data_IF_560594601994
#
_entry.id   IF_560594601994
#
_cell.length_a   1.000
_cell.length_b   1.000
_cell.length_c   1.000
_cell.angle_alpha   90.00
_cell.angle_beta   90.00
_cell.angle_gamma   90.00
#
_symmetry.space_group_name_H-M   'P 1'
#
loop_
_entity.id
_entity.type
_entity.pdbx_description
1 polymer ?
#
# COMPACT_ATOMS: atom_id res chain seq x y z
N UNK A 1 8.76 2.51 -2.89
CA UNK A 1 7.79 1.20 -3.61
C UNK A 1 6.74 1.35 -3.38
N UNK A 2 5.66 1.84 -3.51
CA UNK A 2 4.42 1.43 -3.27
C UNK A 2 3.72 0.04 -4.30
N UNK A 3 3.06 -0.51 -3.43
CA UNK A 3 2.79 -2.26 -4.15
C UNK A 3 0.88 -2.19 -3.28
N UNK A 4 0.16 -2.48 -4.53
CA UNK A 4 -1.11 -2.45 -4.23
C UNK A 4 -1.55 -3.74 -5.08
N UNK A 5 -2.30 -4.50 -4.09
CA UNK A 5 -2.80 -6.00 -4.09
C UNK A 5 -4.00 -5.88 -3.53
N UNK A 6 -5.23 -6.81 -4.43
CA UNK A 6 -6.41 -7.25 -3.67
C UNK A 6 -6.22 -8.37 -3.21
N UNK A 7 -5.44 -8.77 -2.12
CA UNK A 7 -4.59 -9.80 -1.46
C UNK A 7 -3.53 -9.08 -0.36
N UNK A 8 -3.10 -10.27 0.23
CA UNK A 8 -2.66 -9.92 1.81
C UNK A 8 -1.33 -8.94 1.22
N UNK A 9 -1.08 -7.83 1.90
CA UNK A 9 -0.07 -6.93 1.67
C UNK A 9 1.23 -7.52 1.55
N UNK A 10 1.11 -8.26 2.63
CA UNK A 10 2.97 -8.76 2.50
C UNK A 10 3.57 -9.66 0.82
N UNK A 11 2.52 -10.19 0.31
CA UNK A 11 2.65 -10.75 -1.10
C UNK A 11 3.57 -10.33 -2.01
N UNK A 12 3.66 -9.06 -2.09
CA UNK A 12 5.01 -8.46 -3.04
C UNK A 12 5.66 -7.74 -1.78
N UNK A 13 5.85 -7.80 -1.11
CA UNK A 13 6.84 -7.42 0.02
C UNK A 13 8.44 -7.66 -0.50
N UNK A 14 8.24 -8.87 -0.84
CA UNK A 14 9.74 -9.49 -1.18
C UNK A 14 10.25 -8.50 -2.41
N UNK A 15 9.16 -8.16 -3.30
CA UNK A 15 10.45 -7.25 -4.83
C UNK A 15 11.03 -5.93 -4.06
N UNK A 16 10.63 -5.30 -2.85
CA UNK A 16 11.06 -4.59 -2.33
C UNK A 16 12.57 -4.92 -1.88
N UNK A 17 12.95 -5.42 -1.16
CA UNK A 17 14.49 -6.37 -1.10
C UNK A 17 14.65 -6.40 -2.21
N UNK A 18 14.14 -7.54 -3.08
CA UNK A 18 14.94 -7.42 -4.48
C UNK A 18 15.67 -6.33 -4.99
N UNK A 19 14.80 -5.00 -5.23
CA UNK A 19 15.16 -3.95 -5.91
C UNK A 19 15.81 -2.90 -4.78
N UNK A 20 16.29 -3.17 -3.78
CA UNK A 20 16.77 -2.38 -2.78
C UNK A 20 16.30 -1.34 -2.38
N UNK A 21 15.01 -1.22 -2.18
CA UNK A 21 13.97 0.54 -2.32
C UNK A 21 13.28 0.08 -0.88
N UNK A 22 12.92 0.87 -0.31
CA UNK A 22 12.16 1.15 1.00
C UNK A 22 10.17 1.07 0.52
N UNK A 23 9.46 0.45 0.84
CA UNK A 23 8.45 0.42 0.33
C UNK A 23 7.07 0.10 1.67
N UNK A 24 6.14 0.34 0.69
CA UNK A 24 4.70 0.38 1.40
C UNK A 24 3.86 -0.44 1.14
N UNK A 25 3.29 -1.48 1.35
CA UNK A 25 1.98 -2.40 1.34
C UNK A 25 0.95 -2.05 1.25
N UNK A 26 -0.09 -1.79 0.13
CA UNK A 26 -1.25 -1.88 0.58
C UNK A 26 -1.87 -3.32 -0.09
N UNK A 27 -2.96 -3.49 0.92
CA UNK A 27 -3.86 -4.95 0.41
C UNK A 27 -4.77 -5.11 1.24
N UNK A 28 -5.60 -6.55 1.18
CA UNK A 28 -6.63 -6.97 2.32
C UNK A 28 -6.25 -7.74 3.30
N UNK A 29 -6.40 -7.33 4.69
CA UNK A 29 -6.33 -8.12 5.58
C UNK A 29 -7.69 -8.76 6.12
N UNK A 30 -8.54 -8.78 6.37
CA UNK A 30 -9.76 -9.17 6.11
C UNK A 30 -11.00 -9.30 5.16
N UNK A 31 -11.57 -10.41 5.19
CA UNK A 31 -12.80 -10.58 3.95
C UNK A 31 -14.35 -10.45 4.52
N UNK A 32 -15.62 -10.39 3.84
CA UNK A 32 -16.79 -10.97 3.96
C UNK A 32 -17.31 -9.10 4.05
N UNK A 33 -16.89 -8.38 3.13
CA UNK A 33 -17.69 -6.96 3.51
C UNK A 33 -18.82 -6.97 1.74
N UNK A 34 -19.72 -6.24 2.08
CA UNK A 34 -20.40 -6.16 0.55
C UNK A 34 -21.10 -4.70 0.77
N UNK A 35 -20.71 -4.43 -0.67
CA UNK A 35 -20.66 -3.01 -1.31
C UNK A 35 -20.84 -2.51 -2.62
N UNK A 36 -20.60 -1.57 -2.71
CA UNK A 36 -19.73 -0.97 -4.11
C UNK A 36 -18.33 -1.40 -4.31
N UNK A 37 -17.98 -1.18 -5.06
CA UNK A 37 -16.33 -1.80 -5.74
C UNK A 37 -15.48 -0.43 -4.69
N UNK A 38 -15.96 0.63 -5.09
CA UNK A 38 -15.31 1.65 -4.50
C UNK A 38 -15.23 1.78 -3.09
N UNK A 39 -16.66 1.62 -2.47
CA UNK A 39 -16.50 1.61 -0.82
C UNK A 39 -15.66 0.24 -0.42
N UNK A 40 -15.59 -1.06 -0.83
CA UNK A 40 -14.96 -1.65 -0.54
C UNK A 40 -13.65 -1.46 -0.73
N UNK A 41 -12.51 -0.84 -1.53
CA UNK A 41 -11.91 -0.32 -1.98
C UNK A 41 -11.52 0.45 -0.65
N UNK A 42 -11.69 1.67 -0.80
CA UNK A 42 -11.80 3.04 0.61
C UNK A 42 -11.62 2.00 1.72
N UNK A 43 -12.76 0.74 1.94
CA UNK A 43 -12.90 0.04 3.32
C UNK A 43 -11.22 -0.34 3.74
N UNK A 44 -10.43 -1.04 2.83
CA UNK A 44 -9.74 -1.49 1.90
C UNK A 44 -8.09 -0.66 2.47
N UNK A 45 -8.42 0.82 2.00
CA UNK A 45 -7.38 1.43 1.83
C UNK A 45 -6.54 1.64 0.14
N UNK A 46 -7.49 1.01 -0.61
CA UNK A 46 -7.05 0.82 -1.96
C UNK A 46 -7.38 1.99 -2.69
N UNK A 47 -8.11 2.81 -2.55
CA UNK A 47 -8.86 3.97 -3.05
C UNK A 47 -7.62 4.82 -3.54
N UNK A 48 -7.79 5.91 -4.52
CA UNK A 48 -6.77 6.56 -4.93
C UNK A 48 -5.92 7.50 -3.63
N UNK A 49 -6.71 7.82 -2.96
CA UNK A 49 -6.46 8.95 -2.08
C UNK A 49 -5.53 8.08 -1.15
N UNK A 50 -6.42 7.50 -0.79
CA UNK A 50 -5.09 6.39 0.57
C UNK A 50 -3.76 5.68 -0.47
N UNK A 51 -3.56 5.60 -1.73
CA UNK A 51 -2.14 5.21 -2.37
C UNK A 51 -1.60 6.40 -2.60
N UNK A 52 -1.94 7.49 -2.80
CA UNK A 52 -1.51 8.86 -2.75
C UNK A 52 -0.57 9.61 -1.81
N UNK A 53 -1.89 9.51 -0.29
CA UNK A 53 -1.17 9.12 0.80
C UNK A 53 0.21 8.83 0.99
N UNK A 54 0.20 7.41 0.91
CA UNK A 54 1.18 5.82 1.48
C UNK A 54 2.21 6.34 0.25
N UNK A 55 2.18 6.79 -0.86
CA UNK A 55 3.61 7.25 -1.99
C UNK A 55 3.87 8.64 -1.27
N UNK A 56 3.41 9.66 -0.55
CA UNK A 56 3.90 11.16 -0.02
C UNK A 56 4.65 10.60 1.43
N UNK A 57 4.13 9.62 2.46
CA UNK A 57 4.39 9.40 3.21
C UNK A 57 5.63 8.72 3.33
N UNK A 58 5.73 7.64 2.30
CA UNK A 58 7.10 6.92 2.38
C UNK A 58 8.15 7.91 1.23
N UNK A 59 7.92 8.70 0.89
CA UNK A 59 8.57 9.67 0.06
C UNK A 59 9.59 10.59 1.22
N UNK A 60 8.50 11.16 2.27
CA UNK A 60 9.35 12.01 3.68
C UNK A 60 9.24 11.00 4.57
N UNK A 61 9.04 9.68 4.92
CA UNK A 61 10.30 8.81 5.21
C UNK A 61 11.86 8.61 5.08
N UNK A 62 11.58 8.37 3.39
CA UNK A 62 12.59 8.26 3.21
C UNK A 62 13.93 9.49 2.92
N UNK A 63 13.42 10.49 2.87
CA UNK A 63 14.15 11.88 3.17
C UNK A 63 14.37 11.82 4.55
N UNK A 64 13.85 11.58 5.58
CA UNK A 64 14.44 11.65 7.26
C UNK A 64 15.52 10.68 7.33
N UNK A 65 15.75 9.14 6.38
CA UNK A 65 16.90 8.60 6.85
C UNK A 65 18.15 8.51 6.29
N UNK A 66 18.03 10.07 4.99
CA UNK A 66 19.37 10.48 3.85
C UNK A 66 19.77 11.59 4.78
N UNK A 67 19.06 12.18 6.21
CA UNK A 67 19.60 13.46 6.67
C UNK A 67 20.53 12.91 7.86
#
# INVERSE_FOLDING_TARGET
MVTVLDGHPDTLTFLATVNRVATTALGVTLFGQSGSLEDVYRYHGLDAESIVHAAVDLSDRKCLEVQ
#
